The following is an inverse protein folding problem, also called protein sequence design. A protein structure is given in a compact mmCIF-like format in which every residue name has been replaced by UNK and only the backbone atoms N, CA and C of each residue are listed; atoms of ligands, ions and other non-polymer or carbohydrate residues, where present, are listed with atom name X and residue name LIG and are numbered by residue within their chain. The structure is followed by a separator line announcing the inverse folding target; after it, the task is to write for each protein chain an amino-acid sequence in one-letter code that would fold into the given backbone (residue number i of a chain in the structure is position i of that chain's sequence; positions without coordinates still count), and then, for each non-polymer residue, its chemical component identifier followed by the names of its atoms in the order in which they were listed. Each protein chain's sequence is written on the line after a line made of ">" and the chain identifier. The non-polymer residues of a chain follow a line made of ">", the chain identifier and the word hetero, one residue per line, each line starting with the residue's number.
data_IF_768489415413
#
_entry.id   IF_768489415413
#
_cell.length_a   1.000
_cell.length_b   1.000
_cell.length_c   1.000
_cell.angle_alpha   90.00
_cell.angle_beta   90.00
_cell.angle_gamma   90.00
#
_symmetry.space_group_name_H-M   'P 1'
#
loop_
_entity.id
_entity.type
_entity.pdbx_description
1 polymer ?
#
# COMPACT_ATOMS: atom_id res chain seq x y z
N UNK A 1 -1.95 5.77 -29.64
CA UNK A 1 -2.57 5.37 -28.49
C UNK A 1 -2.26 3.96 -27.79
N UNK A 2 -1.84 3.62 -26.50
CA UNK A 2 -1.32 2.70 -26.33
C UNK A 2 -3.15 1.98 -25.64
N UNK A 3 -2.61 0.22 -26.02
CA UNK A 3 -3.74 -0.37 -25.73
C UNK A 3 -4.22 -0.28 -24.14
N UNK A 4 -5.56 -0.54 -23.56
CA UNK A 4 -6.00 -0.27 -22.44
C UNK A 4 -5.29 -1.54 -21.39
N UNK A 5 -4.74 -2.48 -22.43
CA UNK A 5 -3.59 -3.40 -21.34
C UNK A 5 -2.67 -3.03 -21.04
N UNK A 6 -2.17 -2.27 -22.36
CA UNK A 6 -0.81 -1.65 -21.64
C UNK A 6 -0.46 -0.59 -20.96
N UNK A 7 -1.75 0.06 -21.10
CA UNK A 7 -1.78 0.53 -19.43
C UNK A 7 -2.19 -0.07 -18.38
N UNK A 8 -2.82 -0.61 -18.07
CA UNK A 8 -2.63 -1.62 -16.63
C UNK A 8 -0.89 -1.67 -16.97
N UNK A 9 -0.75 -2.41 -17.82
CA UNK A 9 0.96 -2.83 -17.22
C UNK A 9 2.26 -1.73 -16.91
N UNK A 10 1.53 -0.83 -17.78
CA UNK A 10 2.57 0.31 -17.39
C UNK A 10 2.34 0.85 -16.04
N UNK A 11 0.78 1.09 -15.70
CA UNK A 11 0.73 1.23 -14.47
C UNK A 11 1.10 0.41 -13.25
N UNK A 12 1.18 -0.47 -13.29
CA UNK A 12 1.75 -1.22 -12.47
C UNK A 12 3.45 -1.43 -12.60
N UNK A 13 3.59 -1.33 -13.27
CA UNK A 13 5.40 -1.31 -13.52
C UNK A 13 5.92 -0.38 -12.89
N UNK A 14 4.83 1.20 -13.13
CA UNK A 14 5.38 2.44 -12.61
C UNK A 14 4.63 2.01 -11.20
N UNK A 15 4.18 1.49 -10.91
CA UNK A 15 3.99 1.64 -9.13
C UNK A 15 4.78 0.72 -8.38
N UNK A 16 4.73 -0.95 -9.05
CA UNK A 16 5.91 -1.57 -8.83
C UNK A 16 7.01 -0.74 -8.41
N UNK A 17 7.75 0.08 -9.35
CA UNK A 17 8.88 0.74 -9.28
C UNK A 17 9.18 2.05 -8.16
N UNK A 18 8.13 2.87 -8.21
CA UNK A 18 7.75 3.86 -6.82
C UNK A 18 7.69 2.84 -5.79
N UNK A 19 6.62 2.03 -5.50
CA UNK A 19 6.62 1.20 -4.38
C UNK A 19 8.41 0.54 -3.78
N UNK A 20 9.07 0.53 -4.23
CA UNK A 20 10.22 0.19 -4.38
C UNK A 20 11.32 1.20 -4.10
N UNK A 21 11.02 2.08 -4.62
CA UNK A 21 12.27 3.51 -4.36
C UNK A 21 11.46 4.00 -3.24
N UNK A 22 10.12 3.85 -2.44
CA UNK A 22 10.23 4.54 -1.82
C UNK A 22 9.68 3.32 -0.46
N UNK A 23 10.08 2.41 -0.46
CA UNK A 23 10.31 0.96 0.46
C UNK A 23 10.69 1.51 2.05
N UNK A 24 11.92 1.92 2.21
CA UNK A 24 12.30 2.19 3.27
C UNK A 24 11.85 3.31 3.71
N UNK A 25 11.13 4.24 3.00
CA UNK A 25 10.15 5.81 3.83
C UNK A 25 9.06 4.78 4.51
N UNK A 26 8.31 3.76 3.64
CA UNK A 26 6.74 2.63 3.73
C UNK A 26 7.36 2.26 5.19
N UNK A 27 8.81 1.67 4.89
CA UNK A 27 8.90 1.06 6.62
C UNK A 27 9.43 1.79 7.59
N UNK A 28 9.53 3.14 7.25
CA UNK A 28 9.73 3.67 8.74
C UNK A 28 8.87 4.55 9.14
N UNK A 29 8.02 4.29 7.92
CA UNK A 29 6.22 4.83 8.51
C UNK A 29 5.85 3.76 9.04
N UNK A 30 5.78 3.00 9.04
CA UNK A 30 4.68 1.29 9.66
C UNK A 30 5.09 1.45 11.40
N UNK A 31 4.04 1.75 11.99
CA UNK A 31 4.07 1.61 13.23
C UNK A 31 2.66 1.40 13.74
N UNK A 32 2.11 0.80 13.13
CA UNK A 32 0.22 0.49 13.20
C UNK A 32 0.13 -0.59 12.01
N UNK A 33 -0.60 -1.35 12.31
CA UNK A 33 -0.75 -2.40 13.92
C UNK A 33 0.38 -2.63 14.50
N UNK A 34 0.99 -3.37 13.76
CA UNK A 34 2.48 -3.52 13.99
C UNK A 34 3.70 -2.84 13.90
N UNK A 35 4.68 -2.79 14.04
CA UNK A 35 6.12 -1.63 13.87
C UNK A 35 7.31 -2.80 13.16
N UNK A 36 6.66 -3.56 12.50
CA UNK A 36 7.65 -4.76 11.90
C UNK A 36 8.70 -4.09 10.68
N UNK A 37 8.49 -2.44 9.77
CA UNK A 37 9.09 -2.22 9.30
C UNK A 37 8.78 -2.93 7.90
N UNK A 38 7.80 -3.34 7.64
CA UNK A 38 7.92 -4.13 6.61
C UNK A 38 7.01 -3.86 5.45
N UNK A 39 5.64 -3.08 5.72
CA UNK A 39 5.08 -2.50 4.46
C UNK A 39 5.39 -2.24 3.28
N UNK A 40 6.46 -1.17 3.81
CA UNK A 40 7.29 -0.49 1.94
C UNK A 40 7.58 -2.12 0.93
N UNK A 41 7.97 -2.79 1.56
CA UNK A 41 8.82 -4.01 1.22
C UNK A 41 7.51 -5.03 0.72
N UNK A 42 6.78 -5.20 1.71
CA UNK A 42 5.68 -6.39 1.12
C UNK A 42 4.68 -5.46 0.11
N UNK A 43 4.27 -4.54 0.28
CA UNK A 43 3.58 -3.51 -1.14
C UNK A 43 4.50 -3.62 -2.42
N UNK A 44 5.53 -3.50 -2.44
CA UNK A 44 6.33 -3.50 -3.30
C UNK A 44 6.67 -4.78 -4.34
N UNK A 45 6.66 -5.88 -3.08
CA UNK A 45 6.74 -7.61 -3.79
C UNK A 45 5.61 -7.45 -3.96
N UNK A 46 4.73 -7.54 -3.15
CA UNK A 46 2.63 -7.73 -3.66
C UNK A 46 2.62 -7.34 -5.23
N UNK A 47 2.72 -5.94 -5.21
CA UNK A 47 2.49 -4.97 -7.14
C UNK A 47 3.50 -5.72 -7.98
N UNK A 48 4.73 -6.47 -7.50
CA UNK A 48 5.44 -7.17 -8.47
C UNK A 48 5.27 -8.19 -8.49
N UNK A 49 4.72 -9.01 -8.25
CA UNK A 49 3.98 -10.47 -8.19
C UNK A 49 3.02 -9.96 -9.39
N UNK A 50 1.72 -8.61 -9.01
CA UNK A 50 0.72 -8.33 -9.77
C UNK A 50 1.38 -7.79 -11.33
N UNK A 51 2.73 -7.10 -11.62
CA UNK A 51 2.97 -6.70 -12.29
C UNK A 51 3.46 -8.14 -13.57
N UNK A 52 3.88 -9.02 -13.16
CA UNK A 52 5.05 -10.37 -13.28
C UNK A 52 3.33 -10.77 -13.84
N UNK A 53 2.79 -11.57 -13.28
CA UNK A 53 1.53 -12.27 -14.13
C UNK A 53 0.75 -11.25 -14.92
N UNK A 54 1.04 -10.16 -15.31
CA UNK A 54 0.26 -9.17 -16.29
C UNK A 54 1.02 -10.04 -17.78
N UNK A 55 2.77 -9.69 -17.65
CA UNK A 55 3.47 -9.95 -18.65
C UNK A 55 3.35 -11.47 -19.10
N UNK A 56 2.85 -12.30 -18.65
CA UNK A 56 2.59 -13.79 -19.12
C UNK A 56 1.12 -14.10 -19.91
N UNK A 57 0.14 -13.24 -19.58
CA UNK A 57 -1.54 -13.11 -20.37
C UNK A 57 -1.20 -11.98 -21.62
N UNK A 58 -1.45 -12.51 -22.55
CA UNK A 58 -2.03 -11.95 -23.64
C UNK A 58 -3.18 -12.03 -24.11
N UNK A 59 -3.96 -10.44 -23.01
CA UNK A 59 -5.40 -9.96 -23.55
C UNK A 59 -5.36 -8.63 -23.54
N UNK A 60 -6.42 -8.00 -24.66
CA UNK A 60 -7.32 -7.03 -24.36
C UNK A 60 -8.07 -6.61 -23.91
N UNK A 61 -8.34 -7.58 -22.53
CA UNK A 61 -9.50 -7.60 -21.60
C UNK A 61 -8.91 -7.15 -20.51
N UNK A 62 -9.06 -5.54 -20.26
CA UNK A 62 -8.80 -5.39 -18.37
C UNK A 62 -9.39 -5.95 -17.79
N UNK A 63 -10.27 -5.93 -17.60
CA UNK A 63 -10.83 -6.95 -16.66
C UNK A 63 -10.42 -8.15 -16.26
N UNK A 64 -9.90 -8.88 -16.83
CA UNK A 64 -9.57 -10.38 -17.27
C UNK A 64 -7.96 -10.18 -16.89
N UNK A 65 -7.24 -9.16 -17.41
CA UNK A 65 -5.84 -8.30 -16.76
C UNK A 65 -5.61 -8.26 -15.46
N UNK A 66 -6.59 -7.43 -14.71
CA UNK A 66 -6.37 -6.69 -13.43
C UNK A 66 -6.75 -7.88 -12.54
N UNK A 67 -7.79 -8.73 -12.87
CA UNK A 67 -8.04 -10.06 -12.11
C UNK A 67 -7.18 -10.90 -12.15
N UNK A 68 -6.66 -11.25 -12.73
CA UNK A 68 -5.00 -11.94 -13.20
C UNK A 68 -4.29 -11.42 -12.00
N UNK A 69 -3.89 -9.93 -12.48
CA UNK A 69 -2.84 -9.22 -11.42
C UNK A 69 -3.36 -9.37 -10.29
N UNK A 70 -4.52 -9.39 -9.65
CA UNK A 70 -4.74 -9.10 -8.16
C UNK A 70 -5.10 -10.31 -8.03
N UNK A 71 -5.31 -11.75 -8.47
CA UNK A 71 -5.11 -13.21 -8.04
C UNK A 71 -3.54 -13.94 -7.77
N UNK A 72 -2.51 -13.53 -8.73
CA UNK A 72 -0.75 -13.90 -8.69
C UNK A 72 -0.73 -12.79 -7.48
N UNK A 73 -1.41 -11.43 -7.13
CA UNK A 73 -0.77 -10.81 -5.74
C UNK A 73 -1.01 -11.51 -4.77
N UNK A 74 -2.37 -11.90 -4.39
CA UNK A 74 -2.45 -12.72 -3.51
C UNK A 74 -2.15 -13.71 -2.98
N UNK A 75 -1.77 -14.64 -4.22
CA UNK A 75 -1.58 -15.97 -4.08
C UNK A 75 0.29 -16.23 -3.57
N UNK A 76 0.67 -14.68 -3.57
CA UNK A 76 1.92 -14.51 -3.07
C UNK A 76 2.11 -13.09 -2.35
N UNK A 77 1.03 -12.72 -1.76
CA UNK A 77 0.45 -11.64 -0.68
C UNK A 77 1.20 -11.68 0.43
N UNK A 78 2.27 -10.60 1.20
CA UNK A 78 3.20 -10.25 2.65
C UNK A 78 2.73 -9.74 3.29
N UNK A 79 2.66 -9.96 4.50
CA UNK A 79 1.57 -9.14 5.07
C UNK A 79 0.38 -8.51 5.16
N UNK A 80 -0.07 -7.97 5.94
CA UNK A 80 -1.34 -7.26 5.73
C UNK A 80 -1.89 -6.28 4.93
N UNK A 81 -0.94 -5.24 4.65
CA UNK A 81 -1.45 -4.31 3.35
C UNK A 81 -0.96 -4.92 2.11
N UNK A 82 -0.26 -5.82 2.06
CA UNK A 82 0.04 -6.63 0.59
C UNK A 82 -1.17 -7.70 -0.01
N UNK A 83 -1.60 -8.22 1.16
CA UNK A 83 -2.92 -8.69 0.90
C UNK A 83 -4.09 -8.11 0.82
N UNK A 84 -4.20 -6.85 1.44
CA UNK A 84 -5.75 -6.51 1.87
C UNK A 84 -5.57 -5.37 -0.18
N UNK A 85 -4.19 -4.77 -0.30
CA UNK A 85 -3.80 -4.45 -1.56
C UNK A 85 -4.87 -5.40 -2.90
N UNK A 86 -3.72 -6.31 -3.25
CA UNK A 86 -4.52 -8.32 -3.44
C UNK A 86 -6.07 -8.23 -3.64
N UNK A 87 -6.84 -8.06 -2.86
CA UNK A 87 -7.84 -8.35 -2.22
C UNK A 87 -8.84 -7.19 -3.62
N UNK A 88 -8.28 -6.26 -3.23
CA UNK A 88 -8.62 -5.33 -3.41
C UNK A 88 -9.07 -5.15 -5.39
N UNK A 89 -7.84 -5.01 -5.79
CA UNK A 89 -6.68 -5.18 -6.81
C UNK A 89 -8.12 -6.68 -7.64
N UNK A 90 -7.87 -7.90 -7.02
CA UNK A 90 -9.33 -8.92 -7.63
C UNK A 90 -10.63 -7.89 -7.49
N UNK A 91 -11.27 -7.71 -6.64
CA UNK A 91 -12.20 -7.06 -7.39
C UNK A 91 -12.16 -6.06 -7.97
N UNK A 92 -11.62 -5.15 -7.73
CA UNK A 92 -11.37 -4.06 -8.92
C UNK A 92 -11.61 -4.29 -10.13
N UNK A 93 -10.82 -5.57 -10.24
CA UNK A 93 -10.92 -6.32 -12.27
C UNK A 93 -12.57 -7.46 -12.30
N UNK A 94 -13.08 -7.47 -11.28
CA UNK A 94 -14.75 -7.81 -11.60
C UNK A 94 -15.25 -6.72 -11.80
N UNK A 95 -15.17 -5.78 -10.81
CA UNK A 95 -16.14 -4.30 -11.29
C UNK A 95 -16.00 -3.86 -12.68
N UNK A 96 -14.66 -3.95 -13.41
CA UNK A 96 -14.20 -3.58 -14.81
C UNK A 96 -15.13 -4.78 -15.80
N UNK A 97 -15.87 -5.72 -15.39
CA UNK A 97 -16.08 -7.20 -16.31
C UNK A 97 -17.10 -5.93 -17.30
N UNK A 98 -16.90 -6.41 -18.62
CA UNK A 98 -18.13 -5.79 -19.58
C UNK A 98 -17.96 -4.74 -20.28
N UNK A 99 -16.23 -3.86 -19.32
CA UNK A 99 -16.09 -2.64 -20.02
C UNK A 99 -14.88 -2.65 -21.46
N UNK A 100 -15.61 -2.90 -22.43
CA UNK A 100 -14.28 -2.94 -23.80
C UNK A 100 -13.39 -1.98 -23.89
N UNK A 101 -13.15 -1.16 -23.26
CA UNK A 101 -12.07 0.36 -23.03
C UNK A 101 -12.21 0.84 -21.27
N UNK A 102 -11.18 1.48 -21.19
CA UNK A 102 -10.86 1.83 -19.60
C UNK A 102 -11.69 3.65 -19.75
N UNK A 103 -12.59 4.05 -19.26
CA UNK A 103 -13.28 5.24 -19.07
C UNK A 103 -13.45 5.41 -17.09
N UNK A 104 -13.99 6.49 -16.94
CA UNK A 104 -14.62 6.88 -16.20
C UNK A 104 -15.50 6.21 -15.21
N UNK A 105 -16.51 6.13 -15.79
CA UNK A 105 -17.44 4.98 -15.14
C UNK A 105 -17.48 3.72 -14.65
N UNK A 106 -16.37 2.81 -15.74
CA UNK A 106 -15.79 1.21 -15.26
C UNK A 106 -14.68 1.61 -14.06
N UNK A 107 -13.65 2.67 -14.41
CA UNK A 107 -12.70 2.93 -12.98
C UNK A 107 -13.79 3.10 -12.01
N UNK A 108 -14.49 3.72 -11.86
CA UNK A 108 -15.17 4.28 -10.10
C UNK A 108 -16.12 2.84 -10.15
N UNK A 109 -16.47 2.18 -11.14
CA UNK A 109 -17.14 1.11 -10.68
C UNK A 109 -16.09 -0.25 -9.82
N UNK A 110 -15.01 -0.10 -10.61
CA UNK A 110 -14.15 -0.95 -10.18
C UNK A 110 -13.58 -0.69 -8.58
N UNK A 111 -13.04 0.53 -8.77
CA UNK A 111 -12.67 0.92 -7.27
C UNK A 111 -13.66 0.53 -6.24
N UNK A 112 -14.86 1.30 -6.55
CA UNK A 112 -16.04 0.83 -5.65
C UNK A 112 -16.09 -0.67 -4.82
N UNK A 113 -16.10 -1.36 -5.89
CA UNK A 113 -16.48 -2.73 -5.51
C UNK A 113 -15.03 -3.49 -5.17
N UNK A 114 -13.59 -3.08 -5.31
CA UNK A 114 -12.41 -3.12 -4.56
C UNK A 114 -12.48 -2.70 -3.11
N UNK A 115 -13.25 -1.13 -2.77
CA UNK A 115 -13.01 -0.95 -1.62
C UNK A 115 -14.53 -1.91 -0.97
N UNK A 116 -15.60 -1.83 -1.34
CA UNK A 116 -16.41 -2.66 -0.51
C UNK A 116 -15.81 -4.18 -0.28
N UNK A 117 -15.23 -4.42 -1.58
CA UNK A 117 -14.19 -6.29 -0.78
C UNK A 117 -13.17 -5.94 0.28
N UNK A 118 -12.24 -5.02 0.25
CA UNK A 118 -11.72 -4.51 0.78
C UNK A 118 -12.01 -4.70 2.72
N UNK A 119 -12.77 -3.96 2.45
CA UNK A 119 -13.73 -3.38 3.78
C UNK A 119 -14.48 -4.25 4.27
N UNK A 120 -14.73 -5.60 3.87
CA UNK A 120 -15.56 -7.10 4.17
C UNK A 120 -14.74 -7.58 3.99
N UNK A 121 -13.35 -7.86 4.09
CA UNK A 121 -12.48 -9.00 4.07
C UNK A 121 -12.16 -9.14 5.53
N UNK A 122 -12.20 -7.88 6.40
CA UNK A 122 -11.54 -7.96 7.66
C UNK A 122 -12.90 -7.93 8.64
N UNK A 123 -12.31 -8.61 9.60
CA UNK A 123 -13.18 -9.17 11.05
C UNK A 123 -13.35 -7.68 11.68
N UNK A 124 -12.28 -6.87 11.99
CA UNK A 124 -12.49 -4.96 12.72
C UNK A 124 -11.49 -4.37 11.72
N UNK A 125 -12.30 -3.54 10.55
CA UNK A 125 -11.23 -2.56 10.05
C UNK A 125 -11.72 -1.02 10.67
N UNK A 126 -9.84 -1.18 10.19
CA UNK A 126 -9.52 0.34 11.32
C UNK A 126 -9.83 1.54 10.06
N UNK A 127 -10.61 2.32 10.62
CA UNK A 127 -10.25 3.99 10.08
C UNK A 127 -8.81 4.35 10.08
N UNK A 128 -8.51 5.20 8.83
CA UNK A 128 -7.20 6.16 9.07
C UNK A 128 -5.98 4.97 8.77
N UNK A 129 -6.02 3.70 8.14
CA UNK A 129 -5.48 3.13 7.14
C UNK A 129 -5.71 3.19 5.84
N UNK A 130 -5.21 2.15 4.82
CA UNK A 130 -5.33 2.10 3.34
C UNK A 130 -7.23 1.91 3.21
N UNK A 131 -7.73 1.12 4.11
CA UNK A 131 -9.25 1.11 3.78
C UNK A 131 -9.88 2.90 3.95
N UNK A 132 -9.30 3.71 4.30
CA UNK A 132 -10.10 4.79 4.76
C UNK A 132 -9.60 5.77 3.26
N UNK A 133 -8.20 5.51 2.42
CA UNK A 133 -8.23 6.12 1.45
C UNK A 133 -8.64 5.36 0.24
N UNK A 134 -9.07 3.81 0.34
CA UNK A 134 -10.12 3.11 -0.53
C UNK A 134 -11.37 3.23 -0.47
N UNK A 135 -12.06 3.86 0.59
CA UNK A 135 -13.37 4.37 1.16
C UNK A 135 -13.61 6.22 0.28
N UNK A 136 -12.16 6.67 0.16
CA UNK A 136 -12.23 7.83 -0.34
C UNK A 136 -12.24 8.22 -1.60
N UNK A 137 -11.59 7.10 -2.47
CA UNK A 137 -11.31 7.29 -4.15
C UNK A 137 -12.83 6.72 -4.16
N UNK A 138 -13.54 5.67 -3.37
CA UNK A 138 -14.38 5.11 -3.97
C UNK A 138 -15.86 6.03 -3.83
N UNK A 139 -15.89 7.24 -2.80
CA UNK A 139 -16.64 8.17 -3.60
C UNK A 139 -16.32 9.16 -4.55
N UNK A 140 -15.60 9.33 -4.76
CA UNK A 140 -15.09 10.37 -5.82
C UNK A 140 -16.06 10.23 -7.35
N UNK A 141 -16.61 11.17 -7.87
CA UNK A 141 -18.07 10.96 -8.42
C UNK A 141 -17.86 11.63 -9.84
N UNK A 142 -17.92 10.55 -11.12
CA UNK A 142 -17.63 10.85 -12.62
C UNK A 142 -17.98 12.35 -12.66
N UNK A 143 -17.28 12.96 -13.01
CA UNK A 143 -17.53 14.06 -13.60
C UNK A 143 -18.34 14.57 -14.65
N UNK A 144 -19.20 15.52 -14.91
CA UNK A 144 -20.09 15.79 -15.97
C UNK A 144 -19.25 16.43 -16.95
N UNK A 145 -18.45 16.58 -17.76
CA UNK A 145 -17.23 16.60 -18.27
C UNK A 145 -16.85 15.90 -19.52
N UNK A 146 -17.17 16.97 -20.79
CA UNK A 146 -16.69 16.30 -22.36
C UNK A 146 -18.21 15.07 -22.27
N UNK A 147 -17.41 14.35 -23.82
CA UNK A 147 -18.74 12.93 -23.82
C UNK A 147 -18.37 12.27 -22.93
N UNK A 148 -19.48 11.73 -22.67
CA UNK A 148 -19.06 10.01 -21.52
C UNK A 148 -18.30 9.32 -21.87
N UNK A 149 -17.72 9.06 -21.09
CA UNK A 149 -16.52 7.85 -21.63
C UNK A 149 -15.13 8.61 -22.42
N UNK A 150 -15.26 9.88 -22.58
CA UNK A 150 -14.08 10.32 -23.00
C UNK A 150 -12.75 10.35 -22.44
N UNK A 151 -11.64 10.24 -22.70
CA UNK A 151 -10.41 10.34 -22.21
C UNK A 151 -10.16 11.80 -21.35
N UNK A 152 -10.67 12.52 -21.74
CA UNK A 152 -10.52 13.94 -20.75
C UNK A 152 -11.44 13.71 -19.64
N UNK A 153 -12.89 13.67 -19.40
CA UNK A 153 -13.51 12.94 -18.11
C UNK A 153 -12.56 11.82 -17.65
N UNK A 154 -12.26 10.69 -18.13
CA UNK A 154 -11.10 9.94 -17.20
C UNK A 154 -9.97 10.69 -16.58
N UNK A 155 -9.36 11.38 -17.37
CA UNK A 155 -8.19 12.52 -16.64
C UNK A 155 -8.26 13.36 -15.62
N UNK A 156 -9.88 13.66 -15.67
CA UNK A 156 -10.03 14.37 -14.44
C UNK A 156 -10.69 13.82 -13.16
N UNK A 157 -11.28 12.64 -13.73
CA UNK A 157 -11.61 11.88 -12.81
C UNK A 157 -10.32 11.04 -12.18
N UNK A 158 -9.36 11.19 -12.70
CA UNK A 158 -8.13 10.15 -12.06
C UNK A 158 -7.49 11.30 -11.25
N UNK A 159 -7.52 12.30 -11.66
CA UNK A 159 -7.09 13.65 -10.57
C UNK A 159 -7.80 13.60 -9.54
N UNK A 160 -8.86 13.68 -9.87
CA UNK A 160 -10.06 13.82 -8.22
C UNK A 160 -9.74 12.84 -7.61
N UNK A 161 -9.50 11.31 -7.86
CA UNK A 161 -9.38 10.41 -6.98
C UNK A 161 -8.30 10.34 -6.73
N UNK A 162 -6.91 10.39 -6.63
CA UNK A 162 -5.54 10.92 -6.77
C UNK A 162 -5.74 11.97 -5.28
N UNK A 163 -6.36 12.91 -5.62
CA UNK A 163 -6.77 14.39 -4.55
C UNK A 163 -7.42 13.81 -3.63
N UNK A 164 -8.20 13.10 -3.40
CA UNK A 164 -9.08 12.16 -2.82
C UNK A 164 -8.36 11.09 -1.84
N UNK A 165 -7.73 10.42 -2.39
CA UNK A 165 -6.55 9.72 -1.69
C UNK A 165 -5.50 10.47 -0.99
N UNK A 166 -5.03 11.95 -1.53
CA UNK A 166 -4.14 12.31 -1.05
C UNK A 166 -4.69 12.64 0.01
N UNK A 167 -6.00 13.32 0.44
CA UNK A 167 -6.39 14.12 1.50
C UNK A 167 -7.08 13.15 2.72
N UNK A 168 -7.04 11.29 2.93
CA UNK A 168 -7.54 10.94 3.27
C UNK A 168 -6.03 10.08 4.01
N UNK A 169 -5.15 10.20 3.19
CA UNK A 169 -3.60 10.02 3.62
C UNK A 169 -3.39 11.11 4.72
N UNK A 170 -3.21 12.15 4.86
CA UNK A 170 -2.94 13.25 5.15
C UNK A 170 -4.10 13.07 6.52
N UNK A 171 -5.55 12.85 6.61
CA UNK A 171 -6.45 12.33 7.47
C UNK A 171 -5.74 11.39 8.82
N UNK A 172 -5.18 10.33 7.75
CA UNK A 172 -4.66 9.13 8.86
C UNK A 172 -3.97 9.85 10.55
N UNK A 173 -3.12 11.09 10.18
CA UNK A 173 -2.30 11.14 11.43
C UNK A 173 -3.65 11.68 12.77
N UNK A 174 -5.07 11.96 12.09
CA UNK A 174 -5.42 12.32 13.10
C UNK A 174 -6.88 11.39 13.23
N UNK A 175 -6.52 10.29 12.47
CA UNK A 175 -8.06 8.93 12.54
C UNK A 175 -7.26 7.85 13.49
N UNK A 176 -6.13 7.82 13.06
CA UNK A 176 -5.26 6.53 13.84
C UNK A 176 -4.88 7.86 14.94
N UNK A 177 -4.86 6.74 16.56
CA UNK A 177 -4.92 7.38 17.85
C UNK A 177 -3.28 7.13 18.06
N UNK A 178 -2.72 6.23 17.32
CA UNK A 178 -1.36 6.27 17.53
C UNK A 178 -0.66 7.14 16.95
N UNK A 179 -1.13 7.81 15.74
CA UNK A 179 -0.27 8.94 15.02
C UNK A 179 -0.54 10.22 15.40
N UNK A 180 -1.42 10.22 16.23
CA UNK A 180 -2.06 11.86 16.79
C UNK A 180 -0.91 12.12 17.23
N UNK A 181 -0.79 13.37 16.92
CA UNK A 181 0.28 14.47 17.62
C UNK A 181 1.90 14.23 17.18
N UNK A 182 1.86 13.15 16.49
CA UNK A 182 3.39 12.72 15.19
C UNK A 182 3.38 13.81 14.27
N UNK A 183 4.31 13.98 13.37
CA UNK A 183 4.69 13.97 12.01
C UNK A 183 4.40 12.83 10.83
N UNK A 184 3.20 11.67 11.45
CA UNK A 184 3.31 10.82 10.28
C UNK A 184 2.06 10.56 9.78
N UNK A 185 2.10 9.37 8.97
CA UNK A 185 1.00 8.94 8.17
C UNK A 185 0.94 7.68 8.24
N UNK A 186 -0.26 6.77 8.00
CA UNK A 186 -0.23 5.96 7.93
C UNK A 186 0.48 4.99 6.42
N UNK A 187 1.41 4.49 6.88
CA UNK A 187 2.23 3.32 5.52
C UNK A 187 1.42 3.03 4.87
N UNK A 188 0.14 2.11 5.22
CA UNK A 188 -0.28 1.33 4.31
C UNK A 188 -1.44 2.30 3.01
N UNK A 189 -1.60 3.72 3.74
CA UNK A 189 -2.53 4.55 2.73
C UNK A 189 -1.78 5.63 2.16
N UNK A 190 -0.26 5.90 2.75
CA UNK A 190 0.58 6.38 1.29
C UNK A 190 1.08 5.38 0.53
N UNK A 191 1.64 4.10 0.89
CA UNK A 191 1.43 2.88 0.06
C UNK A 191 0.08 2.86 -1.44
N UNK A 192 -0.67 3.22 -0.75
CA UNK A 192 -1.49 2.82 -1.53
C UNK A 192 -2.31 4.29 -2.69
N UNK A 193 -1.25 5.35 -1.89
CA UNK A 193 -1.72 7.09 -2.73
C UNK A 193 -0.33 6.39 -4.17
N UNK A 194 0.67 5.99 -3.95
CA UNK A 194 1.67 5.75 -4.34
C UNK A 194 0.80 5.20 -5.52
N UNK A 195 0.21 3.67 -5.40
CA UNK A 195 -0.38 3.33 -6.64
C UNK A 195 -1.11 3.47 -7.38
N UNK A 196 -2.55 4.60 -6.61
CA UNK A 196 -3.48 5.39 -7.70
C UNK A 196 -3.12 6.33 -8.38
N UNK A 197 -1.80 7.27 -7.95
CA UNK A 197 -0.81 8.08 -8.53
C UNK A 197 -0.60 7.86 -9.94
N UNK A 198 0.16 6.29 -9.90
CA UNK A 198 1.14 5.57 -11.07
C UNK A 198 0.16 5.51 -12.04
N UNK A 199 -1.55 4.92 -11.49
CA UNK A 199 -2.39 4.57 -12.62
C UNK A 199 -2.84 5.87 -13.22
N UNK A 200 -2.94 6.93 -12.86
CA UNK A 200 -3.26 8.37 -13.08
C UNK A 200 -1.86 9.12 -13.94
N UNK A 201 -0.67 8.75 -13.95
CA UNK A 201 0.25 9.04 -14.64
C UNK A 201 0.15 7.99 -16.08
N UNK A 202 0.26 6.81 -15.54
CA UNK A 202 0.23 5.50 -16.73
C UNK A 202 -1.44 5.74 -17.69
N UNK A 203 -1.90 6.32 -17.24
CA UNK A 203 -3.43 6.68 -18.40
C UNK A 203 -2.94 7.94 -19.07
N UNK A 204 -2.62 8.67 -18.45
CA UNK A 204 -2.49 10.28 -18.94
C UNK A 204 -0.92 10.38 -19.73
N UNK A 205 -0.45 9.17 -19.97
CA UNK A 205 0.62 8.84 -21.12
C UNK A 205 2.09 10.12 -20.27
N UNK A 206 1.46 10.51 -19.08
CA UNK A 206 2.84 11.39 -18.09
C UNK A 206 4.14 10.45 -17.85
N UNK A 207 4.78 10.20 -18.47
CA UNK A 207 6.02 9.67 -17.82
C UNK A 207 6.45 10.92 -16.99
N UNK A 208 6.65 10.47 -15.27
CA UNK A 208 7.38 10.93 -14.38
C UNK A 208 9.09 10.40 -14.91
N UNK A 209 9.60 11.00 -15.94
CA UNK A 209 11.02 11.05 -15.73
C UNK A 209 11.41 11.05 -14.47
N UNK A 210 11.54 9.45 -14.06
CA UNK A 210 12.32 9.43 -12.05
C UNK A 210 13.43 10.07 -11.68
N UNK A 211 13.53 10.78 -10.56
CA UNK A 211 13.85 11.71 -10.20
C UNK A 211 15.29 11.18 -10.24
N UNK A 212 16.45 11.97 -11.24
CA UNK A 212 17.81 12.01 -11.53
C UNK A 212 18.13 11.99 -9.79
N UNK A 213 17.80 11.78 -8.32
CA UNK A 213 18.34 11.80 -7.44
C UNK A 213 19.27 10.93 -6.77
N UNK A 214 20.60 11.48 -6.69
CA UNK A 214 21.99 10.52 -6.83
C UNK A 214 22.66 10.35 -7.72
N UNK A 215 23.01 11.71 -8.23
CA UNK A 215 24.14 11.87 -9.72
C UNK A 215 24.64 13.52 -8.66
N UNK A 216 25.23 13.24 -7.47
CA UNK A 216 25.87 14.11 -6.40
C UNK A 216 26.71 13.39 -5.57
N UNK A 217 27.65 12.68 -5.95
CA UNK A 217 29.01 12.66 -5.50
C UNK A 217 30.06 12.61 -6.54
N UNK A 218 30.36 13.77 -6.83
CA UNK A 218 32.09 13.87 -6.93
C UNK A 218 32.51 15.41 -7.05
N UNK A 219 33.60 15.78 -6.65
CA UNK A 219 33.96 16.34 -5.74
C UNK A 219 33.83 18.04 -6.38
N UNK A 220 33.78 18.77 -5.23
CA UNK A 220 33.79 20.20 -5.09
C UNK A 220 34.79 20.81 -6.37
N UNK A 221 34.49 21.68 -7.21
CA UNK A 221 34.94 23.03 -8.06
C UNK A 221 35.73 24.34 -7.24
N UNK A 222 36.95 24.03 -7.50
CA UNK A 222 37.55 25.31 -7.06
C UNK A 222 37.09 26.52 -7.99
N UNK A 223 37.49 27.80 -7.05
CA UNK A 223 37.18 29.05 -7.26
C UNK A 223 37.49 29.57 -8.69
N UNK A 224 36.86 30.37 -9.98
CA UNK A 224 37.42 31.42 -10.11
C UNK A 224 36.29 31.65 -11.36
N UNK A 225 35.52 32.96 -10.70
CA UNK A 225 35.31 34.27 -11.74
C UNK A 225 35.22 34.71 -12.81
N UNK A 226 34.32 35.77 -12.20
CA UNK A 226 33.35 36.52 -13.50
C UNK A 226 33.27 37.01 -14.65
N UNK A 227 32.19 36.29 -15.87
CA UNK A 227 32.14 38.04 -16.99
C UNK A 227 30.92 37.84 -17.73
N UNK A 228 30.29 38.35 -18.46
CA UNK A 228 29.76 38.89 -19.76
C UNK A 228 28.45 38.21 -19.60
N UNK A 229 27.36 38.92 -19.58
CA UNK A 229 26.41 38.93 -20.47
C UNK A 229 26.59 39.93 -21.62
N UNK A 230 25.56 39.93 -23.14
CA UNK A 230 24.12 39.09 -23.34
C UNK A 230 24.04 39.42 -25.18
N UNK A 231 23.21 38.43 -25.74
CA UNK A 231 22.30 38.81 -26.58
C UNK A 231 21.17 37.64 -27.04
N UNK A 232 20.33 38.79 -27.31
CA UNK A 232 18.74 38.21 -28.02
C UNK A 232 18.78 37.58 -29.19
N UNK A 233 17.87 36.27 -29.15
CA UNK A 233 17.20 36.46 -30.72
C UNK A 233 15.91 35.35 -30.97
N UNK A 234 15.09 36.17 -31.02
CA UNK A 234 13.45 35.83 -31.17
C UNK A 234 13.44 34.67 -32.85
N UNK A 235 12.32 33.98 -32.30
CA UNK A 235 12.19 33.07 -33.36
C UNK A 235 10.90 32.27 -32.55
N UNK A 236 9.88 32.85 -33.39
CA UNK A 236 8.66 32.18 -33.23
C UNK A 236 8.66 30.53 -32.97
N UNK A 237 7.53 30.48 -31.76
CA UNK A 237 6.47 28.95 -32.33
C UNK A 237 5.64 29.17 -31.42
N UNK A 238 4.18 29.11 -31.80
CA UNK A 238 2.56 29.10 -31.55
C UNK A 238 2.38 28.03 -30.66
N UNK A 239 1.45 28.92 -29.70
CA UNK A 239 0.38 28.44 -28.38
C UNK A 239 0.55 27.36 -28.44
N UNK A 240 0.87 26.85 -27.06
CA UNK A 240 1.11 26.10 -26.22
C UNK A 240 0.80 26.63 -24.73
N UNK A 241 -0.32 27.52 -24.36
CA UNK A 241 -0.94 28.36 -23.49
C UNK A 241 -1.61 27.24 -22.70
N UNK A 242 -1.15 26.70 -21.29
CA UNK A 242 -2.40 25.86 -20.74
C UNK A 242 -2.08 24.95 -19.71
N UNK A 243 -1.25 23.79 -20.57
CA UNK A 243 -0.99 22.89 -19.31
C UNK A 243 0.75 23.23 -18.57
N UNK A 244 1.26 23.08 -17.81
CA UNK A 244 3.15 22.58 -16.91
C UNK A 244 3.88 23.99 -17.02
N UNK A 245 3.29 24.95 -15.59
CA UNK A 245 4.06 25.50 -15.31
C UNK A 245 4.72 24.75 -13.48
N UNK A 246 3.96 23.74 -13.24
CA UNK A 246 4.31 23.36 -12.39
C UNK A 246 4.88 21.78 -12.85
N UNK A 247 6.41 21.65 -12.21
CA UNK A 247 7.41 20.21 -11.97
C UNK A 247 6.72 18.98 -11.95
N UNK A 248 7.38 18.38 -12.09
CA UNK A 248 6.80 16.88 -11.36
C UNK A 248 6.08 16.58 -10.18
N UNK A 249 5.05 16.85 -10.25
CA UNK A 249 4.19 16.39 -9.17
C UNK A 249 3.73 15.58 -8.44
N UNK A 250 4.75 14.98 -7.44
CA UNK A 250 4.57 13.60 -6.89
C UNK A 250 3.71 13.57 -5.53
N UNK A 251 2.82 12.91 -5.32
CA UNK A 251 1.70 13.17 -4.13
C UNK A 251 2.64 12.81 -2.96
N UNK A 252 3.65 11.80 -3.00
CA UNK A 252 4.39 11.55 -1.65
C UNK A 252 5.26 12.20 -1.45
N UNK A 253 6.09 13.47 -2.50
CA UNK A 253 6.56 14.76 -1.82
C UNK A 253 5.79 15.91 -1.14
N UNK A 254 4.34 15.65 -1.67
CA UNK A 254 3.50 16.76 -1.08
C UNK A 254 3.11 16.53 -0.18
N UNK A 255 2.55 14.90 0.24
CA UNK A 255 2.34 14.63 2.13
C UNK A 255 3.91 14.57 2.84
N UNK A 256 5.24 14.37 2.72
CA UNK A 256 6.17 14.66 2.94
C UNK A 256 6.13 15.88 3.46
N UNK A 257 5.93 17.15 2.39
CA UNK A 257 6.15 18.39 2.80
C UNK A 257 5.24 19.19 3.62
N UNK A 258 3.94 18.49 3.58
CA UNK A 258 2.87 18.72 4.27
C UNK A 258 2.80 18.58 5.80
N UNK A 259 3.52 17.50 6.35
CA UNK A 259 3.67 16.73 7.56
C UNK A 259 4.70 17.06 8.14
N UNK A 260 5.74 17.72 7.78
CA UNK A 260 7.10 18.30 7.85
C UNK A 260 8.06 17.68 8.24
N UNK A 261 8.01 16.53 7.78
CA UNK A 261 8.79 15.00 7.11
C UNK A 261 10.02 16.42 6.65
N UNK A 262 11.33 15.97 7.05
CA UNK A 262 12.24 15.89 6.89
C UNK A 262 13.26 14.69 6.32
N UNK A 263 13.78 14.54 5.10
CA UNK A 263 14.66 13.25 4.58
C UNK A 263 15.43 13.07 5.86
N UNK A 264 16.23 13.96 6.55
CA UNK A 264 16.83 14.03 7.24
C UNK A 264 16.84 14.37 8.69
N UNK A 265 15.77 13.95 9.53
CA UNK A 265 15.47 14.74 10.86
C UNK A 265 16.09 14.34 12.32
N UNK A 266 17.03 15.02 12.61
CA UNK A 266 17.36 14.55 13.99
C UNK A 266 16.09 13.89 14.83
N UNK A 267 16.09 13.01 15.42
CA UNK A 267 15.51 12.16 15.70
C UNK A 267 14.54 13.13 17.25
N UNK A 268 13.16 13.14 16.85
CA UNK A 268 12.68 14.79 18.07
C UNK A 268 12.54 13.12 19.19
N UNK A 269 13.12 13.10 20.58
CA UNK A 269 12.89 12.45 21.75
C UNK A 269 11.23 12.36 22.38
N UNK A 270 10.80 13.30 21.71
CA UNK A 270 9.51 13.22 22.12
C UNK A 270 8.51 12.11 21.57
N UNK A 271 9.07 11.82 19.53
CA UNK A 271 8.44 10.82 18.93
C UNK A 271 8.81 9.30 19.35
N UNK A 272 10.33 9.93 20.30
CA UNK A 272 10.85 8.27 20.53
C UNK A 272 10.12 7.77 21.86
N UNK A 273 9.83 8.73 22.69
CA UNK A 273 8.58 8.66 23.90
C UNK A 273 7.44 8.12 23.62
N UNK A 274 7.07 8.83 22.84
CA UNK A 274 5.66 8.03 22.32
C UNK A 274 5.45 7.05 21.58
N UNK A 275 6.45 6.31 20.89
CA UNK A 275 6.74 4.94 20.32
C UNK A 275 6.89 3.96 21.61
N UNK A 276 8.01 4.29 22.48
CA UNK A 276 8.29 3.13 23.21
C UNK A 276 6.66 3.54 24.57
N UNK A 277 6.32 4.06 25.15
CA UNK A 277 4.91 4.42 25.71
C UNK A 277 3.42 3.22 24.64
N UNK A 278 3.42 3.53 23.44
CA UNK A 278 2.87 3.00 22.56
C UNK A 278 3.37 1.20 22.50
N UNK A 279 4.56 1.24 22.23
CA UNK A 279 4.62 -0.71 22.89
C UNK A 279 4.53 -1.05 23.95
N UNK A 280 4.97 -0.16 25.10
CA UNK A 280 4.33 -0.35 26.33
C UNK A 280 3.11 -0.61 26.34
N UNK A 281 2.01 -0.08 25.26
CA UNK A 281 0.47 -0.67 25.64
C UNK A 281 0.33 -1.82 25.03
N UNK A 282 0.95 -1.56 24.20
CA UNK A 282 0.39 -3.25 23.17
C UNK A 282 0.57 -4.73 23.83
N UNK A 283 -0.01 -5.25 24.63
CA UNK A 283 0.35 -6.39 25.51
C UNK A 283 0.54 -7.54 24.79
N UNK A 284 0.65 -7.49 23.58
CA UNK A 284 1.00 -8.32 22.82
C UNK A 284 0.63 -8.34 21.49
N UNK A 285 0.27 -9.33 20.75
CA UNK A 285 -0.10 -9.38 19.43
C UNK A 285 -0.62 -10.65 18.78
N UNK A 286 -1.82 -10.72 18.07
CA UNK A 286 -2.57 -11.76 17.76
C UNK A 286 -1.41 -12.38 15.98
N UNK A 287 -0.81 -13.53 16.10
CA UNK A 287 -0.65 -13.71 15.39
C UNK A 287 -1.23 -14.62 14.26
N UNK A 288 -1.35 -14.46 12.74
CA UNK A 288 -2.39 -15.67 12.09
C UNK A 288 -1.38 -15.76 11.10
N UNK A 289 -1.58 -17.13 10.35
CA UNK A 289 -0.75 -17.29 8.93
C UNK A 289 -1.06 -18.47 8.30
N UNK A 290 -1.05 -19.42 7.17
CA UNK A 290 -1.14 -20.08 6.23
C UNK A 290 0.34 -20.88 6.61
N UNK A 291 0.29 -22.05 6.54
CA UNK A 291 1.40 -23.38 6.17
C UNK A 291 1.14 -24.32 5.63
N UNK A 292 1.51 -24.85 4.80
CA UNK A 292 1.87 -26.07 4.35
C UNK A 292 2.86 -27.52 4.68
N UNK A 293 1.94 -28.30 6.02
CA UNK A 293 2.95 -29.02 6.37
C UNK A 293 1.65 -30.48 6.94
N UNK A 294 2.88 -31.76 6.99
CA UNK A 294 2.43 -32.48 7.64
C UNK A 294 1.38 -32.30 8.91
N UNK A 295 0.74 -33.52 8.94
CA UNK A 295 0.20 -33.45 10.67
C UNK A 295 1.39 -34.14 12.14
N UNK A 296 1.96 -34.25 11.55
CA UNK A 296 3.13 -34.00 12.74
C UNK A 296 3.74 -32.91 12.95
N UNK A 297 3.87 -32.34 11.65
CA UNK A 297 4.72 -31.18 11.87
C UNK A 297 3.92 -29.66 12.62
N UNK A 298 2.72 -29.94 12.20
CA UNK A 298 1.25 -29.23 13.03
C UNK A 298 1.28 -29.57 14.42
N UNK A 299 1.30 -30.64 14.74
CA UNK A 299 2.03 -30.98 16.05
C UNK A 299 2.74 -30.66 16.73
N UNK A 300 3.88 -30.79 15.97
CA UNK A 300 5.03 -29.77 16.79
C UNK A 300 5.08 -28.47 16.66
N UNK A 301 4.35 -27.81 15.53
CA UNK A 301 4.14 -26.53 15.63
C UNK A 301 3.30 -25.33 17.11
N UNK A 302 2.41 -26.62 16.88
CA UNK A 302 1.46 -26.17 18.08
C UNK A 302 1.51 -26.26 19.60
N UNK A 303 2.85 -27.27 19.66
CA UNK A 303 3.42 -27.54 21.03
C UNK A 303 4.28 -26.42 20.88
N UNK A 304 5.38 -26.27 20.46
CA UNK A 304 6.25 -24.98 20.45
C UNK A 304 5.56 -23.35 20.42
N UNK A 305 4.33 -23.36 19.88
CA UNK A 305 3.59 -21.76 20.06
C UNK A 305 3.01 -22.09 21.70
N UNK A 306 2.43 -23.11 22.04
CA UNK A 306 1.73 -23.43 23.21
C UNK A 306 2.87 -23.11 24.41
N UNK A 307 4.37 -23.11 23.91
CA UNK A 307 5.44 -22.70 25.06
C UNK A 307 5.81 -21.01 24.90
N UNK A 308 5.43 -20.40 23.71
CA UNK A 308 5.55 -19.59 23.73
C UNK A 308 4.68 -17.93 23.99
N UNK A 309 3.35 -18.82 23.54
CA UNK A 309 2.31 -18.05 23.34
C UNK A 309 1.21 -18.67 24.21
N UNK A 310 -0.32 -17.57 23.68
CA UNK A 310 -1.32 -18.02 24.61
C UNK A 310 -2.22 -18.35 23.19
N UNK A 311 -3.66 -19.10 23.43
CA UNK A 311 -4.67 -19.13 22.52
C UNK A 311 -4.15 -19.48 21.40
N UNK A 312 -3.45 -20.47 21.37
CA UNK A 312 -2.91 -21.49 20.30
C UNK A 312 -3.82 -22.49 19.41
N UNK A 313 -3.57 -21.76 18.09
CA UNK A 313 -5.43 -22.69 17.43
C UNK A 313 -4.09 -23.19 16.39
N UNK A 314 -4.08 -24.18 15.84
CA UNK A 314 -3.55 -25.02 14.10
C UNK A 314 -4.77 -25.84 13.88
N UNK A 315 -5.23 -25.15 12.73
CA UNK A 315 -6.66 -26.17 12.37
C UNK A 315 -6.24 -26.58 10.44
N UNK A 316 -6.50 -27.80 10.46
CA UNK A 316 -5.97 -28.08 8.41
C UNK A 316 -7.26 -27.27 7.81
N UNK A 317 -7.04 -26.90 6.81
CA UNK A 317 -8.09 -25.79 6.15
C UNK A 317 -8.37 -26.28 4.96
N UNK A 318 -7.43 -27.68 4.38
CA UNK A 318 -7.18 -27.95 3.01
C UNK A 318 -6.04 -29.11 2.81
N UNK A 319 -5.91 -30.26 2.13
CA UNK A 319 -5.65 -31.32 1.50
C UNK A 319 -4.95 -30.90 0.45
N UNK A 320 -3.52 -30.77 0.46
CA UNK A 320 -2.77 -30.63 -1.00
C UNK A 320 -2.55 -32.10 -1.65
N UNK A 321 -1.84 -32.84 -1.13
CA UNK A 321 -1.23 -34.26 -1.25
C UNK A 321 -2.00 -35.14 -0.09
N UNK A 322 -1.63 -36.41 0.00
CA UNK A 322 -1.62 -37.75 0.88
C UNK A 322 -1.62 -36.78 2.42
N UNK A 323 0.00 -36.56 2.50
CA UNK A 323 0.82 -36.50 3.43
C UNK A 323 0.68 -34.93 3.78
N UNK A 324 0.56 -33.89 3.02
CA UNK A 324 0.38 -32.47 3.34
C UNK A 324 -0.89 -31.45 3.19
N UNK A 325 -1.20 -31.02 4.35
CA UNK A 325 -2.01 -30.11 4.25
C UNK A 325 -1.80 -28.55 4.55
N UNK A 326 -2.80 -27.83 4.09
CA UNK A 326 -2.76 -26.64 4.33
C UNK A 326 -3.38 -26.53 5.79
N UNK A 327 -2.64 -25.57 6.98
CA UNK A 327 -3.04 -25.51 8.19
C UNK A 327 -3.45 -23.97 7.81
N UNK A 328 -4.20 -23.48 9.12
CA UNK A 328 -4.78 -22.01 9.65
C UNK A 328 -3.35 -22.54 10.95
N UNK A 329 -2.74 -21.05 11.37
CA UNK A 329 -1.80 -21.15 12.38
C UNK A 329 -2.29 -19.57 13.01
N UNK A 330 -2.56 -19.78 14.95
CA UNK A 330 -3.32 -18.52 15.23
C UNK A 330 -2.76 -18.63 16.65
N UNK A 331 -1.93 -17.63 17.12
CA UNK A 331 -1.31 -18.02 18.03
C UNK A 331 -1.29 -16.26 18.78
N UNK A 332 -1.66 -15.74 20.05
CA UNK A 332 -0.99 -14.78 20.89
C UNK A 332 0.21 -14.63 21.65
N UNK A 333 1.57 -13.99 21.08
CA UNK A 333 2.58 -13.90 21.41
C UNK A 333 3.03 -11.95 22.33
N UNK A 334 3.91 -11.85 23.33
CA UNK A 334 4.16 -10.78 23.32
C UNK A 334 5.11 -10.22 22.17
N UNK A 335 5.87 -10.50 21.20
CA UNK A 335 6.39 -10.04 20.11
C UNK A 335 6.07 -11.12 18.81
N UNK A 336 5.75 -10.64 17.79
CA UNK A 336 5.40 -11.48 16.25
C UNK A 336 6.36 -12.26 16.10
N UNK A 337 7.78 -11.99 16.45
CA UNK A 337 9.18 -12.25 16.54
C UNK A 337 9.11 -13.65 17.04
N UNK A 338 8.97 -13.46 17.96
CA UNK A 338 8.86 -15.25 18.64
C UNK A 338 7.56 -16.09 18.03
N UNK A 339 6.49 -15.85 17.75
CA UNK A 339 5.67 -16.57 16.68
C UNK A 339 6.24 -17.10 15.49
N UNK A 340 6.88 -15.90 14.73
CA UNK A 340 7.14 -16.00 13.31
C UNK A 340 8.50 -16.92 13.31
N UNK A 341 9.25 -16.96 13.94
CA UNK A 341 11.28 -17.69 14.66
C UNK A 341 10.12 -18.85 14.68
N UNK A 342 9.13 -19.51 15.36
CA UNK A 342 8.55 -21.16 15.66
C UNK A 342 8.29 -21.59 13.55
N UNK A 343 6.92 -20.34 13.27
CA UNK A 343 7.02 -21.05 11.87
C UNK A 343 7.95 -21.34 11.22
N UNK A 344 8.99 -20.46 11.17
CA UNK A 344 9.36 -20.47 9.96
C UNK A 344 10.88 -21.77 10.54
N UNK A 345 11.18 -21.68 11.49
CA UNK A 345 12.00 -23.18 11.86
C UNK A 345 11.34 -24.63 11.10
N UNK A 346 9.43 -24.73 11.20
CA UNK A 346 9.26 -25.83 10.56
C UNK A 346 8.23 -25.79 9.36
N UNK A 347 8.98 -24.39 8.41
CA UNK A 347 7.94 -24.02 7.27
C UNK A 347 7.89 -22.63 6.93
N UNK A 348 7.78 -22.44 5.30
CA UNK A 348 7.51 -20.78 4.99
C UNK A 348 6.14 -20.52 5.38
N UNK A 349 6.00 -19.67 6.03
CA UNK A 349 4.45 -19.14 6.39
C UNK A 349 4.08 -18.04 5.58
N UNK A 350 2.99 -18.67 5.03
CA UNK A 350 2.43 -17.49 4.12
C UNK A 350 0.64 -16.73 4.68
N UNK A 351 0.38 -15.70 3.97
CA UNK A 351 -1.04 -15.20 4.50
C UNK A 351 -0.67 -14.84 5.92
N UNK A 352 0.81 -14.13 6.06
CA UNK A 352 0.81 -13.56 7.89
C UNK A 352 -0.31 -12.59 7.76
N UNK A 353 -0.54 -12.62 9.49
CA UNK A 353 -1.82 -11.27 9.25
C UNK A 353 -1.22 -11.01 10.91
N UNK A 354 -0.88 -9.91 11.26
CA UNK A 354 -0.66 -9.57 12.74
C UNK A 354 -1.15 -8.58 13.24
N UNK A 355 -2.65 -8.63 14.04
CA UNK A 355 -2.69 -7.86 15.07
C UNK A 355 -2.77 -7.17 16.32
N UNK A 356 -2.62 -6.13 16.72
CA UNK A 356 -2.03 -5.91 18.10
C UNK A 356 -2.88 -6.20 19.25
N UNK A 357 -2.88 -6.35 20.43
CA UNK A 357 -3.69 -7.20 20.77
C UNK A 357 -3.90 -6.03 22.40
N UNK A 358 -4.54 -4.93 22.13
CA UNK A 358 -5.58 -4.16 23.22
C UNK A 358 -5.27 -4.88 24.86
N UNK A 359 -4.63 -4.37 25.85
CA UNK A 359 -5.08 -4.85 27.26
C UNK A 359 -6.90 -5.04 27.40
N UNK A 360 -7.36 -5.61 28.10
CA UNK A 360 -8.71 -5.78 28.48
C UNK A 360 -8.36 -4.37 29.66
N UNK A 361 -9.09 -3.51 29.66
CA UNK A 361 -9.49 -2.45 30.96
C UNK A 361 -9.69 -3.29 32.05
N UNK A 362 -8.71 -3.30 33.03
CA UNK A 362 -8.75 -4.24 34.51
C UNK A 362 -9.75 -3.13 34.91
N UNK A 363 -10.95 -4.18 35.02
CA UNK A 363 -11.92 -3.57 35.78
C UNK A 363 -12.12 -2.51 37.07
N UNK A 364 -12.25 -1.39 36.99
CA UNK A 364 -12.29 -0.27 38.20
C UNK A 364 -13.60 -1.34 39.15
N UNK A 365 -13.46 -0.86 40.60
CA UNK A 365 -13.80 -1.72 41.49
C UNK A 365 -15.18 -0.85 41.38
N UNK A 366 -16.48 -1.34 40.98
CA UNK A 366 -17.87 -0.78 41.29
C UNK A 366 -17.60 0.33 43.10
N UNK A 367 -17.46 0.94 42.82
CA UNK A 367 -18.20 1.55 44.23
C UNK A 367 -19.35 1.79 44.39
N UNK A 368 -19.90 0.60 44.89
CA UNK A 368 -21.78 1.27 45.32
C UNK A 368 -21.90 2.13 46.74
N UNK A 369 -22.29 3.56 46.22
CA UNK A 369 -23.29 4.01 47.40
C UNK A 369 -24.82 3.87 47.21
#
# INVERSE_FOLDING_TARGET
>A
MASNASAVRRWLETAARDLRDHADLLNDLNVFPVADADTGTNLALTVETAKQATEVLETPDVSELVTLAGQAALEEARGNSGTLFAVFLTAMGGGLEGAERLHAEALANGVSAGSVRAWSALTDPVPGTMLSVLAAAAQVPVPDVGEPGSNHQLSLYLRHLVEAAHQAVLASSQELEVLRGTSKVDAGALGLLIILDALRRAVSGQEGVGPDLWGGADPAPEHRGTDGQPQDRHGEDRHREGLDEQGPFTPVDDVLTSIGYDLYPPVHDADAAAFEALKDANTGVEVMATMDMTALVAATVRHELAETGESVIVSAVSEIDPDTWRWRVHVHVPEQQMALSVLRRHGSPRNITVTGLTAEPTGEPHVTD
#
